data_IF_256291879670
#
_entry.id   IF_256291879670
#
_cell.length_a   1.000
_cell.length_b   1.000
_cell.length_c   1.000
_cell.angle_alpha   90.00
_cell.angle_beta   90.00
_cell.angle_gamma   90.00
#
_symmetry.space_group_name_H-M   'P 1'
#
loop_
_entity.id
_entity.type
_entity.pdbx_description
1 polymer ?
#
# COMPACT_ATOMS: atom_id res chain seq x y z
N UNK A 1 8.67 -14.94 -2.94
CA UNK A 1 8.58 -13.61 -2.66
C UNK A 1 8.35 -13.76 -1.43
N UNK A 2 8.87 -13.27 -0.48
CA UNK A 2 8.28 -12.64 0.56
C UNK A 2 7.75 -11.98 0.55
N UNK A 3 6.53 -11.47 0.99
CA UNK A 3 5.34 -10.72 1.08
C UNK A 3 5.72 -9.24 1.61
N UNK A 4 5.96 -8.57 1.47
CA UNK A 4 6.45 -7.07 2.17
C UNK A 4 5.55 -6.15 2.99
N UNK A 5 5.49 -6.07 4.05
CA UNK A 5 4.27 -4.85 5.13
C UNK A 5 3.21 -4.23 3.75
N UNK A 6 2.27 -4.56 3.53
CA UNK A 6 1.14 -3.89 3.18
C UNK A 6 1.48 -2.32 3.17
N UNK A 7 0.96 -1.08 2.55
CA UNK A 7 0.86 0.48 2.62
C UNK A 7 0.43 0.50 3.89
N UNK A 8 1.19 1.14 4.74
CA UNK A 8 0.39 1.91 6.09
C UNK A 8 1.07 3.20 6.12
N UNK A 9 -0.31 4.05 6.65
CA UNK A 9 -0.07 5.45 7.32
C UNK A 9 1.38 6.03 7.96
N UNK A 10 2.01 6.79 7.78
CA UNK A 10 2.98 7.46 8.57
C UNK A 10 2.43 8.83 9.00
N UNK A 11 1.95 8.69 10.40
CA UNK A 11 1.93 9.87 10.63
C UNK A 11 2.78 10.99 11.29
N UNK A 12 3.04 12.11 10.61
CA UNK A 12 3.65 13.68 10.47
C UNK A 12 3.36 13.86 11.69
N UNK A 13 2.68 13.65 12.34
CA UNK A 13 2.42 14.33 14.03
C UNK A 13 3.33 13.15 14.60
N UNK A 14 3.26 12.28 15.11
CA UNK A 14 3.52 11.41 15.74
C UNK A 14 5.33 11.34 15.36
N UNK A 15 5.41 11.30 14.20
CA UNK A 15 6.78 10.99 13.63
C UNK A 15 7.97 12.36 14.49
N UNK A 16 6.96 13.47 14.54
CA UNK A 16 7.49 15.16 15.11
C UNK A 16 7.74 14.89 16.77
N UNK A 17 6.89 13.95 17.24
CA UNK A 17 6.83 14.00 18.64
C UNK A 17 8.02 13.11 18.95
N UNK A 18 8.33 11.69 17.92
CA UNK A 18 9.34 11.08 18.43
C UNK A 18 10.21 11.43 18.22
N UNK A 19 11.25 12.10 16.85
CA UNK A 19 11.75 13.16 17.00
C UNK A 19 12.24 13.94 17.69
N UNK A 20 11.33 14.92 18.41
CA UNK A 20 11.73 15.71 19.83
C UNK A 20 11.91 14.96 20.76
N UNK A 21 11.56 13.89 21.40
CA UNK A 21 11.53 12.80 22.37
C UNK A 21 13.49 12.09 22.22
N UNK A 22 13.80 12.13 20.92
CA UNK A 22 14.98 11.34 20.52
C UNK A 22 15.86 12.49 20.92
N UNK A 23 15.72 13.85 20.39
CA UNK A 23 16.55 15.68 20.67
C UNK A 23 16.71 15.24 22.15
N UNK A 24 15.36 15.40 22.43
CA UNK A 24 15.69 16.14 24.20
C UNK A 24 16.42 14.49 25.24
N UNK A 25 16.55 13.36 24.63
CA UNK A 25 17.36 12.38 25.33
C UNK A 25 18.74 11.99 24.65
N UNK A 26 19.25 13.06 23.24
CA UNK A 26 20.73 12.96 22.97
C UNK A 26 20.63 11.82 22.21
N UNK A 27 19.47 11.02 21.30
CA UNK A 27 19.94 10.06 20.81
C UNK A 27 20.35 10.77 19.34
N UNK A 28 19.99 11.97 19.01
CA UNK A 28 19.85 12.52 17.47
C UNK A 28 20.83 13.63 17.36
N UNK A 29 21.82 13.90 16.73
CA UNK A 29 22.37 13.15 15.54
C UNK A 29 23.06 11.68 15.87
N UNK A 30 22.90 10.63 15.17
CA UNK A 30 24.02 9.60 15.87
C UNK A 30 25.10 9.66 15.99
N UNK A 31 25.47 9.77 17.27
CA UNK A 31 26.84 10.42 17.46
C UNK A 31 27.88 9.00 17.30
N UNK A 32 28.87 9.40 16.47
CA UNK A 32 30.12 8.47 16.24
C UNK A 32 30.34 7.84 17.61
N UNK A 33 30.54 8.34 18.70
CA UNK A 33 29.93 7.64 19.87
C UNK A 33 29.06 8.07 21.00
N UNK A 34 28.28 7.37 21.04
CA UNK A 34 27.39 7.35 22.43
C UNK A 34 27.90 7.59 23.13
N UNK A 35 27.42 8.25 24.29
CA UNK A 35 27.88 8.12 25.58
C UNK A 35 27.07 7.12 26.55
N UNK A 36 27.75 6.55 27.29
CA UNK A 36 27.25 5.47 27.83
C UNK A 36 25.75 5.04 27.95
N UNK A 37 25.13 6.24 28.72
CA UNK A 37 23.76 7.35 29.29
C UNK A 37 22.80 7.03 27.28
N UNK A 38 23.23 6.73 26.72
CA UNK A 38 22.72 7.04 25.45
C UNK A 38 23.05 6.26 24.28
N UNK A 39 22.34 4.82 24.83
CA UNK A 39 22.43 3.93 23.20
C UNK A 39 21.28 4.58 22.29
N UNK A 40 21.91 4.66 21.35
CA UNK A 40 20.62 4.84 19.96
C UNK A 40 19.44 3.55 20.08
N UNK A 41 18.31 4.51 20.08
CA UNK A 41 17.13 3.02 20.16
C UNK A 41 17.23 2.30 18.78
N UNK A 42 16.98 1.37 18.99
CA UNK A 42 16.90 -0.32 18.25
C UNK A 42 16.58 0.34 16.35
N UNK A 43 15.45 1.49 16.85
CA UNK A 43 14.57 1.42 15.24
C UNK A 43 15.32 3.13 15.01
N UNK A 44 16.21 3.55 15.37
CA UNK A 44 17.01 4.63 14.77
C UNK A 44 17.99 3.51 13.80
N UNK A 45 18.80 2.71 14.76
CA UNK A 45 19.94 1.63 13.89
C UNK A 45 18.94 1.13 12.90
N UNK A 46 18.04 0.72 13.05
CA UNK A 46 17.48 -0.21 12.01
C UNK A 46 17.14 0.91 10.99
N UNK A 47 16.60 2.32 11.14
CA UNK A 47 16.51 3.41 9.97
C UNK A 47 17.58 3.62 9.28
N UNK A 48 18.94 3.74 10.04
CA UNK A 48 20.05 4.44 9.42
C UNK A 48 20.57 2.95 8.46
N UNK A 49 20.13 1.80 8.91
CA UNK A 49 20.64 -0.10 8.23
C UNK A 49 19.87 0.55 6.96
N UNK A 50 18.57 0.52 7.01
CA UNK A 50 17.76 0.37 5.82
C UNK A 50 18.39 1.33 4.73
N UNK A 51 17.78 2.83 5.24
CA UNK A 51 19.01 3.83 4.49
C UNK A 51 19.82 4.42 3.75
N UNK A 52 20.92 3.49 4.36
CA UNK A 52 22.31 3.29 4.07
C UNK A 52 22.28 1.91 2.60
N UNK A 53 21.50 0.96 2.91
CA UNK A 53 20.56 0.39 1.53
C UNK A 53 20.10 0.61 0.74
N UNK A 54 18.96 1.76 0.81
CA UNK A 54 18.55 2.12 -0.13
C UNK A 54 19.34 3.91 -1.17
N UNK A 55 20.47 3.92 -0.53
CA UNK A 55 21.74 4.80 -1.22
C UNK A 55 22.29 4.17 -2.47
N UNK A 56 22.03 2.56 -2.43
CA UNK A 56 22.62 1.70 -3.53
C UNK A 56 21.89 1.35 -4.19
N UNK A 57 20.27 1.74 -4.19
CA UNK A 57 19.42 1.24 -4.98
C UNK A 57 18.59 2.68 -6.28
N UNK A 58 18.11 1.63 -7.07
CA UNK A 58 17.79 2.43 -8.10
C UNK A 58 18.45 2.78 -9.14
N UNK A 59 18.36 3.83 -10.41
CA UNK A 59 17.07 4.51 -10.59
C UNK A 59 16.15 3.39 -11.06
N UNK A 60 14.93 3.78 -11.14
CA UNK A 60 13.21 3.22 -10.83
C UNK A 60 12.87 4.12 -12.10
N UNK A 61 12.27 3.56 -13.05
CA UNK A 61 11.37 3.73 -14.20
C UNK A 61 10.55 3.34 -15.27
N UNK A 62 8.94 3.44 -15.13
CA UNK A 62 8.56 2.91 -16.12
C UNK A 62 9.02 2.10 -17.52
N UNK A 63 9.51 2.89 -17.70
CA UNK A 63 10.79 2.46 -18.93
C UNK A 63 11.52 2.08 -19.10
N UNK A 64 12.50 1.49 -18.00
CA UNK A 64 13.33 0.42 -18.10
C UNK A 64 12.20 -0.71 -17.82
N UNK A 65 12.10 -1.49 -19.30
CA UNK A 65 11.72 -2.76 -19.58
C UNK A 65 11.49 -2.68 -20.84
N UNK A 66 12.08 -3.87 -21.32
CA UNK A 66 11.35 -4.57 -22.96
C UNK A 66 10.26 -4.41 -23.12
N UNK A 67 9.08 -4.42 -22.14
CA UNK A 67 7.42 -4.70 -22.59
C UNK A 67 6.89 -3.49 -22.77
N UNK A 68 6.54 -3.03 -24.01
CA UNK A 68 5.95 -2.22 -24.47
C UNK A 68 4.27 -2.32 -24.18
N UNK A 69 3.86 -1.25 -23.66
CA UNK A 69 2.91 -1.33 -22.49
C UNK A 69 1.27 -1.33 -24.43
N UNK A 70 -0.07 -1.59 -24.01
CA UNK A 70 -0.69 -1.92 -24.89
C UNK A 70 -1.03 -0.51 -25.51
N UNK A 71 -0.59 0.83 -24.94
CA UNK A 71 -0.39 2.13 -25.61
C UNK A 71 0.37 2.51 -26.68
N UNK A 72 1.49 1.55 -26.73
CA UNK A 72 2.40 2.11 -27.43
C UNK A 72 3.50 2.79 -27.19
N UNK A 73 3.08 3.81 -25.72
CA UNK A 73 3.97 4.79 -25.07
C UNK A 73 4.55 4.00 -23.89
N UNK A 74 5.74 3.97 -23.75
CA UNK A 74 6.92 3.42 -23.01
C UNK A 74 6.79 4.29 -21.18
N UNK A 75 6.17 5.87 -21.58
CA UNK A 75 5.74 6.21 -20.21
C UNK A 75 4.39 5.76 -19.40
N UNK A 76 3.63 4.94 -20.21
CA UNK A 76 2.45 4.04 -19.32
C UNK A 76 2.76 2.81 -18.48
N UNK A 77 2.27 3.38 -17.17
CA UNK A 77 2.35 1.80 -16.06
C UNK A 77 1.67 1.04 -16.72
N UNK A 78 2.58 0.12 -17.10
CA UNK A 78 1.88 -1.19 -17.51
C UNK A 78 2.30 -2.79 -17.08
N UNK A 79 1.05 -3.16 -16.01
CA UNK A 79 1.04 -4.52 -15.63
C UNK A 79 0.18 -5.42 -16.03
N UNK A 80 -0.16 -6.55 -15.79
CA UNK A 80 -0.79 -7.56 -16.23
C UNK A 80 -1.70 -8.27 -15.23
N UNK A 81 -2.68 -8.49 -15.29
CA UNK A 81 -4.04 -9.26 -14.67
C UNK A 81 -3.72 -10.43 -13.90
N UNK A 82 -3.64 -10.41 -12.78
CA UNK A 82 -2.91 -11.59 -12.00
C UNK A 82 -3.25 -12.86 -11.84
N UNK A 83 -4.98 -12.81 -11.67
CA UNK A 83 -5.62 -13.73 -11.97
C UNK A 83 -5.77 -14.49 -13.13
N UNK A 84 -5.48 -13.93 -14.40
CA UNK A 84 -5.85 -14.54 -15.88
C UNK A 84 -4.94 -15.23 -16.47
N UNK A 85 -5.37 -16.18 -16.77
CA UNK A 85 -4.26 -17.46 -16.96
C UNK A 85 -4.73 -17.90 -18.54
N UNK A 86 -3.24 -18.28 -19.74
CA UNK A 86 -3.38 -18.38 -21.10
C UNK A 86 -4.02 -19.46 -21.24
N UNK A 87 -5.01 -19.70 -22.28
CA UNK A 87 -5.85 -21.07 -22.18
C UNK A 87 -5.72 -20.92 -23.79
N UNK A 88 -5.35 -21.54 -24.60
CA UNK A 88 -5.14 -21.94 -26.05
C UNK A 88 -5.59 -22.72 -26.73
N UNK A 89 -5.92 -22.69 -28.11
CA UNK A 89 -6.79 -23.64 -29.20
C UNK A 89 -6.29 -23.90 -30.40
N UNK A 90 -5.63 -24.30 -31.14
CA UNK A 90 -5.05 -24.62 -32.64
C UNK A 90 -6.72 -24.63 -33.34
N UNK A 91 -6.92 -23.25 -34.14
CA UNK A 91 -8.04 -22.92 -35.10
C UNK A 91 -7.17 -23.05 -36.66
N UNK A 92 -8.14 -23.93 -37.64
CA UNK A 92 -8.05 -23.58 -38.89
C UNK A 92 -8.40 -22.46 -39.25
N UNK A 93 -7.30 -21.69 -40.02
CA UNK A 93 -7.95 -20.12 -40.32
C UNK A 93 -8.29 -20.71 -41.97
N UNK A 94 -9.25 -19.30 -42.72
CA UNK A 94 -9.67 -19.61 -43.88
C UNK A 94 -8.63 -19.99 -45.29
N UNK A 95 -7.66 -19.67 -44.83
CA UNK A 95 -6.05 -19.79 -45.89
C UNK A 95 -5.97 -21.37 -45.35
N UNK A 96 -6.04 -22.04 -44.79
CA UNK A 96 -6.22 -23.82 -44.42
C UNK A 96 -4.91 -23.42 -43.75
N UNK A 97 -3.95 -22.17 -43.12
CA UNK A 97 -3.28 -22.60 -41.97
C UNK A 97 -3.44 -22.45 -40.58
N UNK A 98 -3.70 -23.35 -39.84
CA UNK A 98 -3.46 -23.34 -38.34
C UNK A 98 -2.92 -22.39 -37.43
N UNK A 99 -3.47 -21.42 -36.55
CA UNK A 99 -3.10 -20.18 -35.85
C UNK A 99 -3.10 -20.84 -34.55
N UNK A 100 -2.52 -20.65 -33.74
CA UNK A 100 -2.60 -20.98 -32.33
C UNK A 100 -3.41 -19.71 -31.99
N UNK A 101 -5.06 -19.92 -31.38
CA UNK A 101 -5.43 -18.74 -30.76
C UNK A 101 -5.12 -18.65 -29.33
N UNK A 102 -4.96 -17.55 -28.16
CA UNK A 102 -4.80 -17.69 -27.06
C UNK A 102 -5.74 -16.51 -26.29
N UNK A 103 -6.57 -16.96 -25.27
CA UNK A 103 -7.49 -16.05 -24.83
C UNK A 103 -7.12 -16.47 -23.40
N UNK A 104 -7.43 -15.40 -22.13
CA UNK A 104 -7.63 -15.42 -20.80
C UNK A 104 -8.74 -15.56 -20.34
N UNK A 105 -8.25 -16.40 -18.85
CA UNK A 105 -9.79 -17.06 -18.60
C UNK A 105 -8.88 -16.90 -16.92
N UNK A 106 -10.16 -16.45 -16.09
CA UNK A 106 -10.13 -16.01 -14.46
C UNK A 106 -9.96 -16.74 -13.81
N UNK A 107 -8.69 -17.49 -13.30
CA UNK A 107 -8.87 -18.21 -11.90
C UNK A 107 -8.38 -17.48 -10.63
N UNK A 108 -10.24 -17.21 -10.12
CA UNK A 108 -9.26 -16.18 -8.81
C UNK A 108 -8.44 -16.90 -7.38
N UNK A 109 -7.50 -16.06 -6.83
CA UNK A 109 -6.69 -16.35 -6.20
C UNK A 109 -5.28 -16.97 -6.49
N UNK A 110 -5.58 -17.71 -8.02
CA UNK A 110 -4.21 -18.30 -8.38
C UNK A 110 -3.74 -17.39 -9.00
N UNK A 111 -2.23 -16.42 -8.94
CA UNK A 111 -1.29 -15.81 -9.30
C UNK A 111 -0.98 -16.60 -10.70
N UNK A 112 -1.08 -16.06 -12.25
CA UNK A 112 -0.29 -16.54 -13.05
C UNK A 112 1.23 -16.25 -13.52
N UNK A 113 2.17 -16.88 -13.63
CA UNK A 113 3.76 -16.70 -13.38
C UNK A 113 3.85 -15.52 -13.94
N UNK A 114 3.59 -15.74 -14.75
CA UNK A 114 4.48 -14.29 -16.08
C UNK A 114 4.28 -12.95 -15.09
N UNK A 115 3.06 -12.57 -14.53
CA UNK A 115 3.16 -11.27 -13.95
C UNK A 115 4.56 -10.71 -13.33
N UNK A 116 4.90 -11.30 -13.25
CA UNK A 116 6.29 -11.13 -12.38
C UNK A 116 7.89 -10.66 -13.48
N UNK A 117 6.95 -11.03 -14.72
CA UNK A 117 8.27 -10.41 -15.32
C UNK A 117 7.80 -8.78 -16.22
N UNK A 118 7.29 -8.35 -15.72
CA UNK A 118 6.89 -7.07 -15.78
C UNK A 118 6.83 -6.16 -15.08
N UNK A 119 8.40 -5.56 -14.39
CA UNK A 119 8.95 -4.67 -13.67
C UNK A 119 7.92 -3.80 -13.05
N UNK A 120 7.19 -2.72 -14.03
CA UNK A 120 6.66 -1.52 -13.46
C UNK A 120 6.10 -1.25 -12.01
N UNK A 121 5.42 -2.41 -11.72
CA UNK A 121 4.47 -2.65 -9.80
C UNK A 121 5.70 -2.95 -9.33
N UNK A 122 6.49 -3.97 -9.52
CA UNK A 122 7.89 -4.02 -8.49
C UNK A 122 9.20 -2.50 -8.19
N UNK A 123 9.27 -2.33 -9.84
CA UNK A 123 9.78 -0.90 -9.43
C UNK A 123 9.42 -0.02 -8.45
N UNK A 124 7.73 0.56 -8.88
CA UNK A 124 7.08 1.04 -8.36
C UNK A 124 7.71 0.93 -6.73
N UNK A 125 7.19 -0.28 -6.67
CA UNK A 125 6.94 -1.05 -4.84
C UNK A 125 8.34 -0.40 -4.19
N UNK A 126 9.65 -0.77 -5.24
CA UNK A 126 10.87 -0.64 -4.45
C UNK A 126 11.01 0.93 -4.62
N UNK A 127 10.65 1.63 -5.58
CA UNK A 127 10.69 3.19 -5.60
C UNK A 127 10.08 4.06 -4.09
N UNK A 128 8.91 3.51 -3.92
CA UNK A 128 8.28 3.86 -2.44
C UNK A 128 8.95 3.55 -1.62
N UNK A 129 9.28 2.22 -1.23
CA UNK A 129 10.19 1.81 -0.26
C UNK A 129 11.44 2.65 0.39
N UNK A 130 12.35 2.74 -1.05
CA UNK A 130 13.61 3.40 -0.57
C UNK A 130 12.84 4.65 -0.47
N UNK A 131 12.17 5.48 -1.32
CA UNK A 131 12.40 7.14 -0.82
C UNK A 131 11.74 7.16 0.27
N UNK A 132 10.39 6.13 1.01
CA UNK A 132 10.51 6.20 2.60
C UNK A 132 11.61 6.07 3.36
N UNK A 133 12.32 5.01 3.15
CA UNK A 133 13.72 5.01 4.00
C UNK A 133 14.64 6.14 4.41
N UNK A 134 14.61 6.90 2.63
CA UNK A 134 15.98 7.73 2.64
C UNK A 134 15.13 9.31 3.01
N UNK A 135 13.84 9.40 3.37
CA UNK A 135 12.77 10.72 3.45
C UNK A 135 12.83 10.47 4.94
N UNK A 136 12.60 9.40 5.90
CA UNK A 136 12.64 9.29 7.45
C UNK A 136 14.22 9.39 7.62
N UNK A 137 15.04 8.59 7.21
CA UNK A 137 16.43 9.36 7.69
C UNK A 137 16.92 10.24 7.34
N UNK A 138 16.79 11.19 6.51
CA UNK A 138 16.84 12.49 6.40
C UNK A 138 16.25 13.40 7.26
N UNK A 139 15.16 13.06 7.66
CA UNK A 139 14.16 13.78 8.91
C UNK A 139 14.99 13.10 10.25
N UNK A 140 15.10 12.54 10.76
CA UNK A 140 15.95 11.98 11.65
C UNK A 140 17.47 12.42 12.33
N UNK A 141 18.00 12.41 11.05
CA UNK A 141 19.64 12.51 11.14
C UNK A 141 20.24 14.15 10.10
N UNK A 142 19.62 13.82 9.74
CA UNK A 142 19.63 15.63 8.94
C UNK A 142 20.50 15.79 7.77
N UNK A 143 21.44 14.43 7.32
CA UNK A 143 22.24 13.40 6.27
C UNK A 143 22.01 14.29 4.98
N UNK A 144 22.31 15.00 4.41
CA UNK A 144 21.82 15.93 3.14
C UNK A 144 22.01 14.12 2.01
N UNK A 145 22.77 13.81 1.99
CA UNK A 145 22.69 12.18 1.10
C UNK A 145 21.83 11.41 1.04
N UNK A 146 20.80 11.83 2.24
CA UNK A 146 19.33 10.85 1.88
C UNK A 146 18.43 11.45 1.23
N UNK A 147 18.63 12.89 1.57
CA UNK A 147 17.22 13.47 0.32
C UNK A 147 17.67 13.93 -1.30
N UNK A 148 19.02 14.00 -1.27
CA UNK A 148 19.80 14.06 -2.49
C UNK A 148 19.31 12.91 -3.29
N UNK A 149 19.54 12.02 -2.67
CA UNK A 149 19.32 10.26 -3.61
C UNK A 149 17.73 10.08 -3.49
N UNK A 150 17.41 10.32 -2.51
CA UNK A 150 15.45 10.41 -2.46
C UNK A 150 15.11 11.14 -3.95
N UNK A 151 15.62 12.59 -4.10
CA UNK A 151 15.14 13.86 -5.27
C UNK A 151 15.20 13.09 -6.54
N UNK A 152 17.14 12.48 -6.70
CA UNK A 152 17.37 11.54 -7.91
C UNK A 152 16.14 10.33 -7.89
N UNK A 153 15.87 9.71 -6.87
CA UNK A 153 15.04 8.85 -7.57
C UNK A 153 14.03 8.77 -7.98
N UNK A 154 13.02 10.34 -7.25
CA UNK A 154 11.49 10.78 -7.60
C UNK A 154 11.84 11.94 -8.90
N UNK A 155 13.28 12.47 -9.22
CA UNK A 155 13.03 13.07 -10.59
C UNK A 155 13.27 11.71 -11.96
N UNK A 156 14.19 10.57 -11.83
CA UNK A 156 13.81 9.97 -12.67
C UNK A 156 12.55 9.02 -12.83
N UNK A 157 11.56 8.93 -11.95
CA UNK A 157 10.07 8.33 -11.93
C UNK A 157 8.71 9.81 -11.93
N UNK A 158 9.36 11.04 -11.86
CA UNK A 158 8.08 11.85 -11.91
C UNK A 158 8.38 13.06 -12.91
N UNK A 159 9.69 13.15 -13.06
CA UNK A 159 9.93 14.45 -13.75
C UNK A 159 11.01 14.41 -14.98
N UNK A 160 11.47 13.33 -15.33
CA UNK A 160 12.94 13.20 -16.68
C UNK A 160 12.04 13.14 -17.59
N UNK A 161 12.02 13.67 -18.77
CA UNK A 161 11.40 13.16 -19.75
C UNK A 161 11.28 12.10 -20.23
N UNK A 162 12.79 12.05 -20.34
CA UNK A 162 12.91 9.89 -21.30
C UNK A 162 12.92 8.76 -19.83
N UNK A 163 12.29 9.25 -18.59
CA UNK A 163 12.21 8.38 -17.70
C UNK A 163 10.48 8.18 -16.84
N UNK A 164 10.37 9.88 -16.92
CA UNK A 164 8.81 9.73 -16.43
C UNK A 164 7.89 8.87 -16.63
N UNK A 165 6.86 8.67 -15.59
CA UNK A 165 5.72 7.83 -15.89
C UNK A 165 4.56 9.14 -16.35
N UNK A 166 3.85 8.44 -16.88
CA UNK A 166 2.58 9.36 -17.32
C UNK A 166 1.33 9.51 -16.34
N UNK A 167 0.62 10.20 -15.47
CA UNK A 167 0.16 10.16 -14.09
C UNK A 167 -1.47 9.37 -14.62
N UNK A 168 -1.13 8.60 -15.10
CA UNK A 168 -2.10 7.59 -15.10
C UNK A 168 -1.82 6.41 -15.31
N UNK A 169 -3.11 5.08 -15.03
CA UNK A 169 -2.84 3.99 -15.08
C UNK A 169 -3.77 2.92 -16.42
N UNK A 170 -4.02 3.72 -17.29
CA UNK A 170 -4.63 3.11 -18.09
C UNK A 170 -3.99 1.67 -18.72
N UNK A 171 -2.93 1.44 -18.82
CA UNK A 171 -2.38 0.07 -18.69
C UNK A 171 -2.29 -0.73 -17.93
N UNK A 172 -2.94 -0.60 -16.63
CA UNK A 172 -3.13 -1.50 -15.68
C UNK A 172 -3.74 -2.80 -15.64
N UNK A 173 -2.89 -4.16 -15.34
CA UNK A 173 -3.46 -5.35 -15.07
C UNK A 173 -4.57 -5.46 -16.63
N UNK A 174 -3.69 -5.06 -17.47
CA UNK A 174 -4.50 -5.38 -18.81
C UNK A 174 -4.54 -6.96 -18.63
N UNK A 175 -5.20 -7.51 -19.54
CA UNK A 175 -5.60 -8.80 -20.12
C UNK A 175 -5.43 -9.37 -21.53
N UNK A 176 -4.32 -9.59 -21.50
CA UNK A 176 -3.54 -10.39 -22.97
C UNK A 176 -4.49 -11.03 -23.88
N UNK A 177 -3.90 -11.39 -24.85
CA UNK A 177 -4.58 -12.45 -25.92
C UNK A 177 -5.88 -11.54 -26.83
N UNK A 178 -6.60 -12.85 -27.45
CA UNK A 178 -7.97 -12.12 -28.39
C UNK A 178 -9.17 -12.55 -27.86
N UNK A 179 -9.38 -13.10 -26.69
CA UNK A 179 -10.74 -12.88 -26.21
C UNK A 179 -11.42 -12.27 -26.01
N UNK A 180 -12.89 -12.34 -25.61
CA UNK A 180 -13.83 -11.26 -25.15
C UNK A 180 -13.15 -10.66 -23.58
N UNK A 181 -12.00 -11.37 -23.00
CA UNK A 181 -12.09 -10.24 -22.05
C UNK A 181 -10.91 -9.30 -22.02
N UNK A 182 -10.04 -9.47 -22.87
CA UNK A 182 -8.54 -8.94 -23.60
C UNK A 182 -9.35 -7.31 -23.43
N UNK A 183 -8.05 -6.47 -22.90
CA UNK A 183 -8.45 -5.31 -22.57
C UNK A 183 -6.65 -4.65 -22.06
N UNK A 184 -6.83 -3.32 -22.69
CA UNK A 184 -5.20 -2.74 -22.78
C UNK A 184 -5.21 -2.15 -21.11
N UNK A 185 -6.21 -2.52 -20.51
CA UNK A 185 -5.92 -2.21 -18.72
C UNK A 185 -7.62 -2.22 -18.18
N UNK A 186 -7.67 -2.02 -16.92
CA UNK A 186 -9.11 -2.01 -16.35
C UNK A 186 -8.98 -1.39 -14.76
N UNK A 187 -10.14 -0.90 -14.28
CA UNK A 187 -10.25 -0.40 -13.05
C UNK A 187 -9.47 -0.96 -11.93
N UNK A 188 -9.22 -2.69 -12.16
CA UNK A 188 -8.48 -3.50 -10.73
C UNK A 188 -6.66 -3.09 -11.13
N UNK A 189 -6.42 -2.60 -12.22
CA UNK A 189 -5.05 -2.01 -12.31
C UNK A 189 -4.91 -0.81 -11.32
N UNK A 190 -5.67 -0.02 -10.87
CA UNK A 190 -5.52 1.02 -9.99
C UNK A 190 -4.48 -0.09 -8.40
N UNK A 191 -4.86 -1.29 -8.37
CA UNK A 191 -5.05 -1.64 -7.20
C UNK A 191 -2.74 -1.66 -7.16
N UNK A 192 -2.43 -1.80 -8.81
CA UNK A 192 -1.08 -2.04 -8.97
C UNK A 192 -0.19 -0.71 -8.58
N UNK A 193 -0.55 0.26 -8.35
CA UNK A 193 -0.23 1.93 -8.22
C UNK A 193 0.12 2.38 -6.68
N UNK A 194 -0.61 1.66 -6.21
CA UNK A 194 -1.23 1.86 -4.65
C UNK A 194 -0.07 2.56 -3.70
N UNK A 195 1.34 2.03 -4.44
CA UNK A 195 2.75 2.48 -3.78
C UNK A 195 3.08 4.17 -3.83
N UNK A 196 2.38 4.92 -4.25
CA UNK A 196 2.28 5.90 -5.21
C UNK A 196 1.75 6.95 -3.78
N UNK A 197 0.79 6.44 -2.86
CA UNK A 197 0.17 6.76 -1.74
C UNK A 197 1.23 6.75 -0.93
N UNK A 198 2.02 6.02 -0.67
CA UNK A 198 3.31 5.99 0.53
C UNK A 198 4.20 6.73 0.23
N UNK A 199 4.75 7.31 -1.57
CA UNK A 199 5.30 8.64 -1.91
C UNK A 199 4.89 9.56 -1.51
N UNK A 200 3.82 9.68 -1.94
CA UNK A 200 2.96 10.96 -1.47
C UNK A 200 3.02 11.55 0.18
N UNK A 201 2.76 10.22 0.96
CA UNK A 201 3.06 10.62 2.43
C UNK A 201 4.28 11.05 3.12
N UNK A 202 5.26 10.58 2.25
CA UNK A 202 6.29 11.04 3.12
C UNK A 202 7.60 12.05 2.35
N UNK A 203 6.95 12.99 1.09
CA UNK A 203 7.36 13.75 0.68
C UNK A 203 7.47 15.02 1.48
N UNK A 204 6.75 15.48 2.66
CA UNK A 204 6.89 16.78 3.48
C UNK A 204 8.18 16.37 4.05
N UNK A 205 8.65 15.24 3.95
CA UNK A 205 9.53 14.83 5.32
C UNK A 205 10.90 15.91 4.36
N UNK A 206 11.05 15.70 3.25
CA UNK A 206 12.45 16.12 2.26
C UNK A 206 11.95 17.89 2.34
N UNK A 207 11.11 18.34 2.61
CA UNK A 207 10.86 20.06 1.78
C UNK A 207 11.83 20.69 2.48
N UNK A 208 12.89 20.61 3.25
CA UNK A 208 13.41 21.08 4.08
C UNK A 208 14.79 21.25 3.43
N UNK A 209 15.21 20.22 2.54
CA UNK A 209 16.11 19.88 1.51
C UNK A 209 16.61 20.86 0.60
N UNK A 210 17.74 21.36 0.41
CA UNK A 210 18.15 21.82 -0.65
C UNK A 210 17.98 21.26 -2.01
N UNK A 211 18.07 19.67 -1.96
CA UNK A 211 17.91 18.84 -2.94
C UNK A 211 16.58 18.75 -3.63
N UNK A 212 15.37 19.07 -2.47
CA UNK A 212 14.08 19.32 -2.78
C UNK A 212 13.65 20.42 -3.45
N UNK A 213 14.27 20.95 -4.31
CA UNK A 213 13.98 22.38 -4.84
C UNK A 213 12.61 22.25 -5.03
N UNK A 214 12.19 23.76 -5.81
CA UNK A 214 10.78 24.50 -5.95
C UNK A 214 10.09 23.90 -7.46
N UNK A 215 11.61 23.44 -8.20
CA UNK A 215 11.26 22.62 -9.43
C UNK A 215 11.05 21.17 -9.62
N UNK A 216 11.36 20.89 -8.49
CA UNK A 216 11.00 19.25 -8.26
C UNK A 216 9.63 19.10 -7.85
N UNK A 217 9.43 20.16 -6.53
CA UNK A 217 8.31 20.21 -5.70
C UNK A 217 7.11 20.51 -6.74
N UNK A 218 7.18 21.65 -7.63
CA UNK A 218 6.24 21.89 -8.48
C UNK A 218 5.88 20.53 -9.50
N UNK A 219 6.52 20.16 -10.44
CA UNK A 219 6.69 18.56 -11.42
C UNK A 219 5.96 17.50 -10.08
N UNK A 220 6.09 17.14 -8.92
CA UNK A 220 5.65 16.47 -7.98
C UNK A 220 4.14 16.81 -7.82
N UNK A 221 3.82 17.95 -7.23
CA UNK A 221 2.97 18.39 -7.33
C UNK A 221 1.68 18.46 -8.72
N UNK A 222 2.19 18.61 -9.82
CA UNK A 222 1.63 18.69 -10.98
C UNK A 222 1.31 17.60 -11.58
N UNK A 223 2.31 16.59 -10.87
CA UNK A 223 1.78 15.33 -11.53
C UNK A 223 0.80 14.35 -10.90
N UNK A 224 0.95 14.64 -9.32
CA UNK A 224 -0.05 13.96 -8.29
C UNK A 224 -1.30 14.76 -8.48
N UNK A 225 -1.08 16.01 -9.26
CA UNK A 225 -2.61 16.75 -9.13
C UNK A 225 -3.53 16.03 -10.64
N UNK A 226 -2.65 16.03 -11.79
CA UNK A 226 -3.28 15.16 -13.01
C UNK A 226 -3.74 13.77 -12.44
N UNK A 227 -2.23 12.89 -11.98
CA UNK A 227 -2.79 11.40 -11.28
C UNK A 227 -4.12 11.36 -10.14
N UNK A 228 -4.46 12.40 -9.87
CA UNK A 228 -5.77 12.36 -8.58
C UNK A 228 -7.05 12.46 -9.30
N UNK A 229 -6.65 13.64 -10.30
CA UNK A 229 -8.00 14.33 -11.12
C UNK A 229 -7.90 13.04 -11.89
N UNK A 230 -7.11 12.61 -13.04
CA UNK A 230 -7.84 10.73 -13.50
C UNK A 230 -8.11 9.76 -12.95
N UNK A 231 -7.64 9.96 -11.21
CA UNK A 231 -7.68 8.62 -10.50
C UNK A 231 -9.31 8.82 -10.21
N UNK A 232 -10.15 9.79 -10.14
CA UNK A 232 -11.37 10.09 -9.72
C UNK A 232 -12.43 10.12 -11.13
N UNK A 233 -11.85 10.95 -12.05
CA UNK A 233 -12.54 11.45 -13.41
C UNK A 233 -12.57 10.53 -14.53
N UNK A 234 -11.23 9.72 -14.63
CA UNK A 234 -11.54 8.63 -15.71
C UNK A 234 -12.35 7.58 -15.78
N UNK A 235 -12.67 7.33 -17.20
CA UNK A 235 -13.59 5.96 -16.87
C UNK A 235 -13.03 5.04 -16.25
N UNK A 236 -11.81 4.92 -16.09
CA UNK A 236 -11.35 3.60 -15.05
C UNK A 236 -11.21 4.22 -13.91
N UNK A 237 -10.74 5.16 -13.60
CA UNK A 237 -10.93 5.75 -11.96
C UNK A 237 -12.44 5.40 -11.38
N UNK A 238 -13.40 6.23 -12.15
CA UNK A 238 -15.22 6.88 -12.16
C UNK A 238 -15.39 5.17 -11.40
N UNK A 239 -15.18 4.16 -12.45
CA UNK A 239 -15.94 2.72 -12.19
C UNK A 239 -15.07 2.09 -11.28
N UNK A 240 -13.59 2.28 -10.85
CA UNK A 240 -13.33 1.77 -9.80
C UNK A 240 -13.89 2.12 -8.28
N UNK A 241 -14.49 4.03 -8.56
CA UNK A 241 -14.97 4.13 -7.10
C UNK A 241 -16.24 3.47 -6.56
N UNK A 242 -17.49 3.08 -8.10
CA UNK A 242 -17.96 2.70 -8.32
C UNK A 242 -18.32 0.94 -7.27
N UNK A 243 -17.07 0.16 -7.28
CA UNK A 243 -17.01 -1.25 -6.32
C UNK A 243 -17.33 -0.93 -4.92
N UNK A 244 -17.63 -1.96 -4.58
CA UNK A 244 -18.01 -1.91 -2.96
C UNK A 244 -17.38 -3.43 -2.22
N UNK A 245 -16.02 -3.20 -2.71
CA UNK A 245 -15.14 -4.25 -2.20
C UNK A 245 -13.45 -2.75 -1.48
N UNK A 246 -12.78 -3.86 -1.50
CA UNK A 246 -11.41 -3.58 -1.52
C UNK A 246 -10.89 -2.84 -2.21
N UNK A 247 -11.48 -2.84 -3.65
CA UNK A 247 -10.68 -2.04 -4.49
C UNK A 247 -11.54 -0.89 -4.34
N UNK A 248 -12.58 -0.43 -3.76
CA UNK A 248 -12.69 1.28 -3.80
C UNK A 248 -12.05 1.64 -2.11
N UNK A 249 -11.93 0.99 -0.94
CA UNK A 249 -11.17 1.54 -0.24
C UNK A 249 -9.33 1.84 -0.34
N UNK A 250 -8.97 1.06 -1.18
CA UNK A 250 -7.70 1.05 -1.80
C UNK A 250 -7.38 2.34 -2.77
N UNK A 251 -8.52 2.55 -3.43
CA UNK A 251 -8.50 3.81 -4.29
C UNK A 251 -8.36 5.10 -3.44
N UNK A 252 -9.00 5.31 -2.68
CA UNK A 252 -9.64 6.12 -1.70
C UNK A 252 -8.17 6.25 -0.79
N UNK A 253 -7.58 5.55 -0.17
CA UNK A 253 -6.26 5.49 0.28
C UNK A 253 -5.82 6.60 -0.49
N UNK A 254 -5.56 6.26 -1.70
CA UNK A 254 -4.81 6.91 -2.83
C UNK A 254 -4.97 8.28 -2.89
N UNK A 255 -6.40 8.20 -3.35
CA UNK A 255 -6.91 9.79 -2.86
C UNK A 255 -6.80 11.20 -2.06
N UNK A 256 -7.05 9.85 -0.84
CA UNK A 256 -6.83 11.02 0.38
C UNK A 256 -5.71 11.42 0.90
N UNK A 257 -4.43 10.17 0.55
CA UNK A 257 -3.35 10.73 1.01
C UNK A 257 -2.76 11.92 -0.15
N UNK A 258 -3.11 11.81 -1.33
CA UNK A 258 -2.60 12.41 -2.45
C UNK A 258 -2.99 13.61 -2.53
N UNK A 259 -4.48 13.89 -2.35
CA UNK A 259 -5.08 15.16 -2.26
C UNK A 259 -4.79 15.80 -0.73
N UNK A 260 -4.29 14.80 0.61
CA UNK A 260 -3.40 15.46 1.90
C UNK A 260 -2.02 16.35 1.77
N UNK A 261 -0.98 15.61 0.70
CA UNK A 261 0.01 16.03 0.33
C UNK A 261 -0.12 17.48 -0.71
N UNK A 262 -1.21 17.12 -1.66
CA UNK A 262 -1.49 18.66 -1.84
C UNK A 262 -2.21 19.83 -1.25
N UNK A 263 -2.16 19.58 -0.01
CA UNK A 263 -3.00 20.64 0.97
C UNK A 263 -4.73 20.86 0.67
N UNK A 264 -5.23 20.31 0.05
CA UNK A 264 -6.37 19.50 -0.30
C UNK A 264 -7.20 19.25 1.25
N UNK A 265 -7.30 20.02 2.10
CA UNK A 265 -7.41 19.10 3.51
C UNK A 265 -9.09 19.22 3.52
N UNK A 266 -10.16 19.97 2.87
CA UNK A 266 -11.48 19.72 2.94
C UNK A 266 -12.10 18.97 2.08
N UNK A 267 -11.09 18.36 0.84
CA UNK A 267 -11.77 17.41 -0.12
C UNK A 267 -11.55 16.05 0.81
N UNK A 268 -10.44 16.05 1.24
CA UNK A 268 -9.79 14.86 2.39
C UNK A 268 -11.03 14.48 3.06
N UNK A 269 -11.42 15.65 4.00
CA UNK A 269 -12.00 15.54 4.88
C UNK A 269 -13.67 14.84 4.63
N UNK A 270 -14.35 15.65 3.52
CA UNK A 270 -15.18 14.98 2.38
C UNK A 270 -15.16 13.86 2.50
N UNK A 271 -14.24 13.72 1.44
CA UNK A 271 -14.02 11.87 1.10
C UNK A 271 -14.40 11.21 2.14
N UNK A 272 -13.34 10.97 3.49
CA UNK A 272 -13.39 9.82 4.83
C UNK A 272 -14.60 10.14 5.35
N UNK A 273 -15.28 11.46 6.08
CA UNK A 273 -16.73 11.54 6.24
C UNK A 273 -17.52 10.88 5.60
N UNK A 274 -18.09 10.80 4.23
CA UNK A 274 -18.66 9.95 3.19
C UNK A 274 -18.35 8.43 3.03
N UNK A 275 -17.11 8.30 3.74
CA UNK A 275 -16.61 6.84 3.41
C UNK A 275 -17.16 5.94 4.42
N UNK A 276 -16.50 7.02 5.73
CA UNK A 276 -17.27 6.51 6.96
C UNK A 276 -18.27 6.45 7.51
N UNK A 277 -19.36 7.10 6.71
CA UNK A 277 -20.72 7.42 7.00
C UNK A 277 -22.01 6.36 6.16
N UNK A 278 -21.19 5.82 4.70
CA UNK A 278 -21.80 5.54 3.80
C UNK A 278 -20.86 4.23 3.69
N UNK A 279 -19.73 4.26 3.05
CA UNK A 279 -19.30 2.99 2.24
C UNK A 279 -18.51 2.17 3.08
N UNK A 280 -17.88 1.85 4.20
CA UNK A 280 -17.32 1.25 5.00
C UNK A 280 -18.98 0.14 5.62
N UNK A 281 -19.60 0.46 6.38
CA UNK A 281 -20.61 0.39 6.92
C UNK A 281 -21.46 -0.47 5.78
N UNK A 282 -21.35 -0.20 4.93
CA UNK A 282 -22.00 -1.45 3.48
C UNK A 282 -21.42 -2.11 3.17
N UNK A 283 -19.89 -2.16 3.33
CA UNK A 283 -19.21 -3.45 3.31
C UNK A 283 -19.42 -4.40 4.06
N UNK A 284 -19.82 -3.96 5.46
CA UNK A 284 -19.54 -4.77 6.47
C UNK A 284 -20.96 -5.71 6.74
N UNK A 285 -20.97 -6.78 7.36
CA UNK A 285 -22.30 -7.84 7.17
C UNK A 285 -23.71 -6.57 8.27
N UNK A 286 -24.59 -7.26 7.82
CA UNK A 286 -25.75 -6.56 8.24
C UNK A 286 -26.07 -7.25 9.77
N UNK A 287 -25.54 -8.21 10.15
CA UNK A 287 -25.75 -9.10 11.47
C UNK A 287 -24.50 -8.34 12.54
N UNK A 288 -23.73 -7.64 11.90
CA UNK A 288 -22.77 -6.99 12.87
C UNK A 288 -21.61 -8.06 13.18
N UNK A 289 -21.40 -8.66 12.98
CA UNK A 289 -20.07 -10.01 13.04
C UNK A 289 -18.89 -8.99 12.81
N UNK A 290 -19.12 -8.12 11.54
CA UNK A 290 -17.67 -7.66 11.55
C UNK A 290 -17.06 -8.54 9.91
N UNK A 291 -17.32 -9.44 9.30
CA UNK A 291 -17.35 -9.61 8.02
C UNK A 291 -17.18 -9.09 7.18
N UNK A 292 -16.86 -8.90 5.97
CA UNK A 292 -17.09 -8.41 5.00
C UNK A 292 -17.27 -9.26 3.89
N UNK A 293 -18.85 -9.58 3.38
CA UNK A 293 -19.28 -10.30 2.60
C UNK A 293 -18.67 -10.65 1.60
N UNK A 294 -18.06 -9.23 0.17
CA UNK A 294 -17.24 -8.82 -0.63
C UNK A 294 -16.29 -9.93 -0.60
N UNK A 295 -15.43 -9.61 0.30
CA UNK A 295 -13.83 -10.22 1.07
C UNK A 295 -14.52 -11.85 1.66
N UNK A 296 -15.09 -12.42 2.21
CA UNK A 296 -15.29 -13.57 2.73
C UNK A 296 -15.69 -14.33 1.32
N UNK A 297 -16.25 -14.11 0.50
CA UNK A 297 -16.83 -14.63 -0.42
C UNK A 297 -15.26 -15.10 -1.70
N UNK A 298 -14.42 -14.42 -1.16
CA UNK A 298 -13.06 -15.02 -2.08
C UNK A 298 -12.39 -16.17 -1.74
N UNK A 299 -11.80 -16.90 -2.61
CA UNK A 299 -10.61 -17.99 -2.67
C UNK A 299 -9.74 -17.81 -1.72
N UNK A 300 -9.13 -16.61 -1.18
CA UNK A 300 -8.84 -16.62 0.04
C UNK A 300 -9.14 -15.17 0.76
N UNK A 301 -10.09 -16.12 1.65
CA UNK A 301 -11.23 -15.02 2.26
C UNK A 301 -9.91 -13.82 3.71
N UNK A 302 -9.12 -15.03 4.40
CA UNK A 302 -8.07 -14.11 5.53
C UNK A 302 -7.64 -13.28 5.02
N UNK A 303 -6.73 -13.12 3.78
CA UNK A 303 -6.06 -12.20 3.07
C UNK A 303 -7.11 -11.09 2.23
N UNK A 304 -8.07 -11.63 1.76
CA UNK A 304 -8.75 -10.42 1.25
C UNK A 304 -9.50 -9.14 2.63
N UNK A 305 -9.91 -10.18 3.58
CA UNK A 305 -10.78 -9.42 4.84
C UNK A 305 -9.21 -8.43 5.63
N UNK A 306 -8.12 -9.26 5.65
CA UNK A 306 -7.17 -8.16 6.18
C UNK A 306 -6.81 -6.93 5.64
N UNK A 307 -6.43 -7.36 4.38
CA UNK A 307 -6.23 -6.54 3.02
C UNK A 307 -7.32 -5.44 3.20
N UNK A 308 -8.87 -5.45 3.20
CA UNK A 308 -9.31 -4.03 2.93
C UNK A 308 -9.11 -3.58 4.46
N UNK A 309 -9.54 -4.14 5.41
CA UNK A 309 -9.42 -3.58 7.34
C UNK A 309 -8.03 -2.70 7.39
N UNK A 310 -6.71 -3.17 6.68
CA UNK A 310 -5.78 -2.48 6.68
C UNK A 310 -5.73 -0.85 6.07
N UNK A 311 -6.12 -1.34 4.55
CA UNK A 311 -6.84 0.38 3.96
C UNK A 311 -7.95 1.19 4.83
N UNK A 312 -8.84 0.50 5.57
CA UNK A 312 -9.72 1.49 6.35
C UNK A 312 -8.80 2.12 7.33
N UNK A 313 -8.30 1.47 8.13
CA UNK A 313 -6.97 2.05 9.47
C UNK A 313 -6.31 2.73 9.00
N UNK A 314 -5.88 2.47 7.91
CA UNK A 314 -5.06 3.43 6.79
C UNK A 314 -5.77 4.69 6.90
N UNK A 315 -6.55 5.07 6.17
CA UNK A 315 -7.74 6.00 6.21
C UNK A 315 -8.30 6.48 7.52
N UNK A 316 -8.37 5.64 8.90
CA UNK A 316 -8.52 6.32 10.11
C UNK A 316 -7.02 6.87 10.74
N UNK A 317 -5.98 6.53 10.67
CA UNK A 317 -4.79 7.52 11.16
C UNK A 317 -4.58 8.39 10.19
N UNK A 318 -5.06 8.59 8.93
CA UNK A 318 -5.22 9.86 7.97
C UNK A 318 -6.05 11.03 8.62
N UNK A 319 -7.56 10.21 8.93
CA UNK A 319 -8.49 11.17 9.33
C UNK A 319 -7.94 11.78 10.64
N UNK A 320 -6.71 10.87 11.98
CA UNK A 320 -6.54 11.75 12.58
C UNK A 320 -5.23 12.82 12.54
N UNK A 321 -4.76 12.75 11.77
CA UNK A 321 -3.85 13.63 11.45
C UNK A 321 -4.64 15.19 10.94
N UNK A 322 -5.82 15.39 9.98
CA UNK A 322 -6.69 16.17 10.52
C UNK A 322 -7.75 16.63 11.69
N UNK A 323 -7.37 15.72 12.82
CA UNK A 323 -8.39 15.77 14.53
C UNK A 323 -9.94 14.93 13.81
N UNK A 324 -9.87 14.15 13.07
CA UNK A 324 -11.06 14.03 12.65
C UNK A 324 -10.75 12.38 13.25
N UNK A 325 -11.70 11.62 13.75
CA UNK A 325 -11.70 10.40 15.22
C UNK A 325 -13.06 9.94 14.69
N UNK A 326 -12.21 8.79 13.77
CA UNK A 326 -13.53 7.63 13.42
C UNK A 326 -13.63 6.45 14.54
N UNK A 327 -13.01 6.31 15.80
CA UNK A 327 -12.91 5.54 16.75
C UNK A 327 -13.89 5.70 17.83
N UNK A 328 -14.01 6.64 17.61
CA UNK A 328 -15.00 7.08 19.23
C UNK A 328 -16.08 7.00 19.70
N UNK A 329 -17.36 6.69 18.13
CA UNK A 329 -18.36 6.26 18.37
C UNK A 329 -18.53 5.80 17.19
N UNK A 330 -18.99 4.98 18.22
CA UNK A 330 -19.09 3.02 17.15
C UNK A 330 -17.87 2.30 16.48
N UNK A 331 -16.79 2.86 16.57
CA UNK A 331 -15.60 1.82 15.71
C UNK A 331 -15.76 2.20 14.34
N UNK A 332 -16.47 2.74 14.14
CA UNK A 332 -17.24 2.40 12.42
C UNK A 332 -17.78 0.17 12.26
N UNK A 333 -17.47 -0.43 13.11
CA UNK A 333 -16.78 -1.80 12.93
C UNK A 333 -15.53 -2.13 12.51
N UNK A 334 -14.23 -1.67 12.69
CA UNK A 334 -13.51 -1.55 12.22
C UNK A 334 -12.83 -2.80 13.37
N UNK A 335 -13.07 -2.48 14.59
CA UNK A 335 -12.58 -3.31 15.45
C UNK A 335 -13.19 -5.42 15.68
N UNK A 336 -14.67 -4.97 15.23
CA UNK A 336 -15.47 -6.07 14.44
C UNK A 336 -14.85 -6.56 13.66
N UNK A 337 -14.55 -6.16 12.57
CA UNK A 337 -13.73 -6.57 11.22
C UNK A 337 -12.47 -7.19 11.59
N UNK A 338 -11.52 -6.76 12.76
CA UNK A 338 -10.38 -7.17 13.24
C UNK A 338 -10.36 -8.40 14.03
N UNK A 339 -11.68 -8.19 14.56
CA UNK A 339 -11.86 -9.54 16.05
C UNK A 339 -12.73 -10.89 14.63
N UNK A 340 -13.25 -10.61 13.47
CA UNK A 340 -13.60 -11.40 12.97
C UNK A 340 -12.39 -12.27 12.28
N UNK A 341 -11.50 -11.55 11.72
CA UNK A 341 -10.28 -12.00 11.22
C UNK A 341 -9.43 -12.72 11.76
N UNK A 342 -9.44 -12.44 13.57
CA UNK A 342 -8.85 -13.19 14.30
C UNK A 342 -9.40 -14.15 14.53
N UNK A 343 -10.87 -14.49 14.45
CA UNK A 343 -11.82 -15.54 15.10
C UNK A 343 -11.89 -16.93 13.66
N UNK A 344 -11.77 -16.07 12.68
CA UNK A 344 -11.33 -16.76 11.15
C UNK A 344 -10.36 -17.44 11.62
N UNK A 345 -9.13 -17.42 12.05
CA UNK A 345 -7.78 -17.76 11.81
C UNK A 345 -7.63 -18.80 13.34
N UNK A 346 -8.49 -18.38 14.39
CA UNK A 346 -8.06 -19.16 15.42
C UNK A 346 -8.96 -20.45 15.22
N UNK A 347 -10.89 -20.44 15.10
CA UNK A 347 -11.84 -21.26 15.38
C UNK A 347 -12.33 -21.69 13.50
N UNK A 348 -12.13 -20.99 12.72
CA UNK A 348 -13.00 -21.00 11.45
C UNK A 348 -14.38 -19.59 11.94
N UNK A 349 -15.18 -19.84 10.79
CA UNK A 349 -16.06 -18.98 10.67
C UNK A 349 -17.51 -19.87 9.83
N UNK A 350 -18.32 -19.04 10.02
CA UNK A 350 -19.64 -19.58 9.40
C UNK A 350 -20.15 -18.18 8.32
N UNK A 351 -20.13 -18.68 7.36
CA UNK A 351 -20.31 -17.57 6.11
C UNK A 351 -21.91 -18.27 5.22
N UNK A 352 -22.65 -17.44 5.71
CA UNK A 352 -24.15 -17.80 5.10
C UNK A 352 -24.54 -19.10 5.19
N UNK A 353 -24.02 -19.64 6.37
CA UNK A 353 -24.53 -21.25 6.56
C UNK A 353 -23.38 -22.47 6.22
N UNK A 354 -22.11 -21.96 5.80
CA UNK A 354 -21.15 -22.89 5.33
C UNK A 354 -20.08 -22.66 6.66
N UNK A 355 -19.63 -23.67 6.75
CA UNK A 355 -18.28 -23.78 7.79
C UNK A 355 -17.14 -22.97 7.03
N UNK A 356 -16.64 -22.24 6.74
CA UNK A 356 -15.40 -21.30 6.55
C UNK A 356 -14.06 -22.12 7.37
N UNK A 357 -13.64 -22.83 6.91
CA UNK A 357 -12.49 -23.77 7.65
C UNK A 357 -11.35 -22.61 8.44
N UNK A 358 -10.92 -22.79 9.09
CA UNK A 358 -10.06 -21.89 10.00
C UNK A 358 -8.91 -22.14 9.20
N UNK A 359 -7.84 -21.10 8.63
CA UNK A 359 -6.77 -20.81 7.44
C UNK A 359 -5.12 -20.75 8.56
N UNK A 360 -5.31 -22.35 8.61
CA UNK A 360 -3.88 -21.93 9.62
C UNK A 360 -2.78 -21.88 9.43
N UNK A 361 -2.16 -21.74 7.41
CA UNK A 361 -1.38 -21.43 7.23
C UNK A 361 -1.14 -20.15 6.51
N UNK A 362 -1.98 -19.13 6.67
CA UNK A 362 -2.13 -17.82 6.98
C UNK A 362 -0.95 -16.98 7.39
N UNK A 363 -1.12 -16.07 6.48
CA UNK A 363 0.17 -14.94 6.29
C UNK A 363 -0.64 -14.10 7.63
N UNK A 364 0.11 -13.77 8.73
CA UNK A 364 -0.27 -12.46 9.85
C UNK A 364 0.24 -11.65 9.78
N UNK A 365 1.35 -11.17 8.78
CA UNK A 365 2.03 -9.82 8.57
C UNK A 365 1.14 -8.97 8.88
N UNK A 366 0.22 -8.89 7.68
CA UNK A 366 -0.62 -7.73 8.12
C UNK A 366 -1.75 -7.47 8.89
N UNK A 367 -1.92 -8.39 9.51
CA UNK A 367 -2.95 -9.17 10.21
C UNK A 367 -2.70 -8.43 11.70
N UNK A 368 -1.27 -8.45 11.75
CA UNK A 368 -0.37 -8.01 12.63
C UNK A 368 -0.46 -6.78 13.23
N UNK A 369 -0.09 -6.27 12.09
CA UNK A 369 -0.42 -4.49 11.71
C UNK A 369 -2.15 -4.12 12.45
N UNK A 370 -3.16 -4.44 11.91
CA UNK A 370 -4.38 -4.56 12.31
C UNK A 370 -4.51 -4.47 13.69
N UNK A 371 -4.26 -5.88 14.10
CA UNK A 371 -4.86 -5.88 15.75
C UNK A 371 -3.83 -4.96 16.48
N UNK A 372 -2.35 -4.35 15.98
CA UNK A 372 -1.97 -3.62 17.07
C UNK A 372 -2.34 -2.02 16.75
N UNK A 373 -3.13 -2.02 15.84
CA UNK A 373 -3.94 -0.86 15.82
C UNK A 373 -5.06 -0.92 16.50
N UNK A 374 -5.73 -1.63 16.43
CA UNK A 374 -7.61 -1.78 17.33
C UNK A 374 -6.68 -1.86 18.97
N UNK A 375 -5.87 -2.77 18.91
CA UNK A 375 -5.43 -2.71 20.67
C UNK A 375 -4.79 -1.53 21.10
N UNK A 376 -4.29 -0.66 20.50
CA UNK A 376 -3.88 0.56 20.64
C UNK A 376 -4.60 1.66 20.98
N UNK A 377 -5.86 1.33 20.16
CA UNK A 377 -7.20 2.44 21.04
C UNK A 377 -7.95 1.66 21.58
N UNK A 378 -8.14 0.16 21.82
CA UNK A 378 -9.15 -0.24 22.38
C UNK A 378 -8.68 -0.70 23.81
N UNK A 379 -7.45 -0.69 23.89
CA UNK A 379 -6.78 -2.15 25.23
C UNK A 379 -7.40 -3.30 24.63
N UNK A 380 -6.39 -4.13 25.51
CA UNK A 380 -6.23 -6.00 25.22
C UNK A 380 -7.03 -6.31 26.52
N UNK A 381 -8.06 -6.33 26.12
CA UNK A 381 -9.34 -6.91 27.18
C UNK A 381 -8.66 -8.61 26.95
N UNK A 382 -8.66 -9.09 28.15
CA UNK A 382 -8.55 -10.74 28.54
C UNK A 382 -7.38 -11.15 27.39
N UNK A 383 -6.55 -10.56 27.02
CA UNK A 383 -5.04 -10.37 26.33
C UNK A 383 -4.90 -11.20 24.88
N UNK A 384 -6.14 -11.34 24.36
CA UNK A 384 -7.00 -11.88 23.33
C UNK A 384 -6.04 -11.39 21.68
N UNK A 385 -5.39 -9.95 22.19
CA UNK A 385 -4.47 -9.53 20.92
C UNK A 385 -2.88 -9.94 21.42
N UNK A 386 -2.70 -9.66 22.18
CA UNK A 386 -1.49 -9.86 22.89
C UNK A 386 -0.81 -11.40 22.53
N UNK A 387 -1.79 -12.09 22.92
CA UNK A 387 -1.76 -13.24 22.51
C UNK A 387 -1.06 -13.66 21.26
N UNK A 388 -2.05 -13.63 20.19
CA UNK A 388 -2.33 -13.82 18.55
C UNK A 388 -0.79 -13.03 18.70
N UNK A 389 -0.72 -11.60 18.80
CA UNK A 389 0.77 -10.91 17.95
C UNK A 389 1.57 -12.13 18.69
N UNK A 390 1.84 -12.48 19.52
CA UNK A 390 3.03 -13.60 20.42
C UNK A 390 3.06 -14.68 19.94
N UNK A 391 2.09 -15.07 18.80
CA UNK A 391 1.89 -16.37 18.05
C UNK A 391 2.76 -16.55 17.08
N UNK A 392 2.37 -15.12 16.31
CA UNK A 392 2.32 -14.90 14.96
C UNK A 392 4.08 -14.34 14.90
N UNK A 393 4.68 -14.21 16.38
CA UNK A 393 5.64 -13.48 16.34
C UNK A 393 7.00 -15.14 16.47
N UNK A 394 6.38 -15.60 17.45
CA UNK A 394 7.13 -17.35 17.81
C UNK A 394 6.79 -17.87 16.10
N UNK A 395 5.59 -18.36 15.40
CA UNK A 395 5.76 -19.06 14.85
C UNK A 395 6.19 -18.33 13.46
N UNK A 396 5.72 -19.23 12.36
CA UNK A 396 6.40 -18.94 10.65
C UNK A 396 6.68 -17.80 9.79
N UNK A 397 5.80 -17.16 10.84
CA UNK A 397 5.60 -15.37 10.33
C UNK A 397 6.53 -14.66 11.12
N UNK A 398 7.14 -15.17 11.96
CA UNK A 398 8.59 -14.27 13.06
C UNK A 398 9.52 -13.37 12.52
N UNK A 399 10.05 -13.76 11.57
CA UNK A 399 11.07 -12.99 10.57
C UNK A 399 9.97 -12.19 9.87
N UNK A 400 9.08 -12.18 9.28
CA UNK A 400 8.10 -10.75 8.48
C UNK A 400 7.54 -9.72 9.44
N UNK A 401 7.52 -10.37 10.82
CA UNK A 401 7.05 -9.20 11.82
C UNK A 401 7.79 -8.89 12.99
N UNK A 402 9.24 -9.09 12.30
CA UNK A 402 10.36 -8.62 13.31
C UNK A 402 11.47 -8.25 12.28
N UNK A 403 12.32 -7.66 13.18
CA UNK A 403 13.79 -6.85 12.29
C UNK A 403 13.28 -5.82 11.32
N UNK A 404 14.16 -5.01 11.31
CA UNK A 404 14.74 -3.32 10.71
C UNK A 404 13.75 -2.78 10.14
N UNK A 405 12.86 -3.84 9.50
CA UNK A 405 11.67 -3.12 8.67
C UNK A 405 10.13 -3.31 9.40
N UNK A 406 10.35 -3.81 10.23
CA UNK A 406 9.29 -3.88 11.23
C UNK A 406 9.26 -2.72 12.15
N UNK A 407 10.53 -3.08 12.27
CA UNK A 407 10.78 -1.90 13.89
C UNK A 407 10.41 -0.35 13.91
N UNK A 408 10.64 -0.04 12.02
CA UNK A 408 10.18 1.16 11.65
C UNK A 408 8.68 1.98 12.64
N UNK A 409 7.70 0.85 12.59
CA UNK A 409 6.24 0.94 13.00
C UNK A 409 6.60 2.01 14.20
N UNK A 410 7.19 2.03 15.02
CA UNK A 410 7.29 2.50 16.08
C UNK A 410 7.56 4.09 16.17
N UNK A 411 7.85 4.37 14.69
CA UNK A 411 8.32 5.82 14.94
C UNK A 411 6.75 7.08 14.41
N UNK A 412 6.05 6.25 13.69
CA UNK A 412 4.87 6.95 13.59
C UNK A 412 3.33 5.96 14.26
N UNK A 413 3.91 4.98 14.76
CA UNK A 413 2.35 4.24 15.56
C UNK A 413 2.98 4.92 17.06
N UNK A 414 1.69 5.49 17.88
CA UNK A 414 1.43 5.54 18.80
C UNK A 414 1.90 5.03 20.01
#
# INVERSE_FOLDING_TARGET
MARRPELEFISLIQLTAQKQIFQQRGCLPLRKKPSPECAPPTVLVSLQKLANGALKKGPFSVSFTEFTPPSGDTHDFYSVAPYWWPVSKMILGPDGIEKEEIWYERKDGKRVPDVGLLPNQGQLEQLAENVMYLALAFFFFEDVRYAHHATELLSCWFVEPTTTMNPNVNCGQAIRGTGPNACSGRKAGILSTRALARIANVLPLLTSSDSFDADIASALNAWYTEYVTWLVDSPLGSAGLKTTNNHRTWQLVQICTILWYLRRSDDVMNYLDQFFDSTWPNQLDPQGTGDQPQESCRTRPFHYLVFNVNAVIYLVELGAELKMDFWPSCDHGIKRAVDFVIKLWTEGVMNGGNKVKKEENADLTEAVGCILAVWRKHGDRQNEYSSIVTEARVGSNGDKISGPKYDLRSLWTS
#
